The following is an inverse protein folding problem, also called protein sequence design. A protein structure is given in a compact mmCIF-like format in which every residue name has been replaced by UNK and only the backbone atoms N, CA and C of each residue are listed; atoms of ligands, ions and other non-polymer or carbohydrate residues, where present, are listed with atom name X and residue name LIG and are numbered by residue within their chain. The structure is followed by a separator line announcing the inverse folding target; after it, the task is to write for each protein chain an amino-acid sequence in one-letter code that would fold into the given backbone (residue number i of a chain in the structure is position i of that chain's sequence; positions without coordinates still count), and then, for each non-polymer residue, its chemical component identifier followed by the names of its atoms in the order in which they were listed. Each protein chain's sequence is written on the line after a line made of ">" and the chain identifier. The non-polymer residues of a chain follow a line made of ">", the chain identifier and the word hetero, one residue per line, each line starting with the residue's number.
data_IF_066000940341
#
_entry.id   IF_066000940341
#
_cell.length_a   1.000
_cell.length_b   1.000
_cell.length_c   1.000
_cell.angle_alpha   90.00
_cell.angle_beta   90.00
_cell.angle_gamma   90.00
#
_symmetry.space_group_name_H-M   'P 1'
#
loop_
_entity.id
_entity.type
_entity.pdbx_description
1 polymer ?
#
# COMPACT_ATOMS: atom_id res chain seq x y z
N UNK A 1 27.60 -22.08 37.32
CA UNK A 1 26.33 -22.31 36.50
C UNK A 1 25.27 -21.45 36.13
N UNK A 2 25.13 -20.95 34.72
CA UNK A 2 24.40 -20.53 34.37
C UNK A 2 22.91 -20.83 34.39
N UNK A 3 21.72 -20.26 34.38
CA UNK A 3 20.80 -20.90 34.71
C UNK A 3 19.84 -20.58 33.47
N UNK A 4 19.53 -21.77 32.77
CA UNK A 4 19.09 -21.58 31.43
C UNK A 4 17.18 -20.85 31.70
N UNK A 5 17.47 -19.90 31.30
CA UNK A 5 15.33 -19.22 31.23
C UNK A 5 14.51 -20.14 29.95
N UNK A 6 13.87 -21.06 30.67
CA UNK A 6 12.84 -21.59 29.80
C UNK A 6 11.65 -20.26 29.38
N UNK A 7 11.12 -20.46 28.37
CA UNK A 7 10.38 -19.58 27.74
C UNK A 7 9.22 -20.65 27.23
N UNK A 8 7.89 -20.59 27.31
CA UNK A 8 6.56 -21.37 26.60
C UNK A 8 6.60 -20.38 25.40
N UNK A 9 6.03 -20.73 24.13
CA UNK A 9 5.80 -19.87 22.67
C UNK A 9 4.47 -20.38 22.40
N UNK A 10 3.23 -20.37 21.74
CA UNK A 10 1.95 -20.45 21.97
C UNK A 10 2.69 -20.85 20.15
N UNK A 11 2.55 -22.25 19.65
CA UNK A 11 2.85 -22.40 17.89
C UNK A 11 2.10 -21.84 17.26
N UNK A 12 0.66 -21.36 17.30
CA UNK A 12 0.03 -20.63 16.35
C UNK A 12 -0.34 -18.90 16.47
N UNK A 13 0.14 -18.65 17.46
CA UNK A 13 0.06 -17.19 17.86
C UNK A 13 1.44 -16.37 17.90
N UNK A 14 2.11 -17.13 18.53
CA UNK A 14 3.43 -16.78 18.91
C UNK A 14 3.52 -16.13 20.29
N UNK A 15 2.86 -15.90 20.73
CA UNK A 15 2.56 -15.59 22.19
C UNK A 15 3.57 -16.35 23.44
N UNK A 16 4.33 -15.40 24.13
CA UNK A 16 5.33 -15.57 24.68
C UNK A 16 4.94 -16.15 26.30
N UNK A 17 5.32 -16.43 27.24
CA UNK A 17 4.65 -17.13 28.42
C UNK A 17 6.24 -17.30 29.13
N UNK A 18 5.79 -17.32 30.44
CA UNK A 18 7.19 -17.50 31.24
C UNK A 18 6.63 -19.12 32.11
N UNK A 19 5.50 -19.28 32.02
CA UNK A 19 5.10 -20.66 32.28
C UNK A 19 4.04 -21.05 31.00
N UNK A 20 4.24 -22.79 31.18
CA UNK A 20 3.57 -23.48 30.18
C UNK A 20 1.87 -23.16 30.72
N UNK A 21 0.55 -22.58 29.85
CA UNK A 21 -0.69 -22.50 29.69
C UNK A 21 -1.17 -23.22 29.25
N UNK A 22 -2.47 -24.11 29.37
CA UNK A 22 -3.10 -24.90 28.50
C UNK A 22 -4.26 -24.04 27.47
N UNK A 23 -4.46 -22.78 27.96
CA UNK A 23 -4.95 -22.01 26.72
C UNK A 23 -4.38 -20.95 26.67
N UNK A 24 -4.65 -20.49 25.53
CA UNK A 24 -3.69 -19.43 24.82
C UNK A 24 -4.43 -18.08 25.08
N UNK A 25 -4.26 -17.03 26.11
CA UNK A 25 -4.95 -15.86 25.99
C UNK A 25 -4.89 -14.67 24.73
N UNK A 26 -4.47 -15.22 23.70
CA UNK A 26 -3.91 -14.27 22.94
C UNK A 26 -5.37 -15.09 21.41
N UNK A 27 -4.83 -15.66 21.23
CA UNK A 27 -6.05 -16.98 20.01
C UNK A 27 -6.95 -17.55 20.36
N UNK A 28 -6.99 -18.19 21.91
CA UNK A 28 -8.16 -18.81 22.75
C UNK A 28 -7.52 -20.42 22.19
N UNK A 29 -6.88 -20.73 21.28
CA UNK A 29 -6.67 -22.23 21.28
C UNK A 29 -5.84 -22.84 22.34
N UNK A 30 -6.15 -24.27 22.53
CA UNK A 30 -5.89 -25.12 23.51
C UNK A 30 -4.39 -26.17 23.13
N UNK A 31 -3.54 -26.12 23.79
CA UNK A 31 -2.16 -26.77 24.35
C UNK A 31 -1.57 -26.69 23.10
N UNK A 32 -1.14 -25.44 22.74
CA UNK A 32 -0.43 -24.51 22.11
C UNK A 32 1.39 -24.32 22.34
N UNK A 33 1.32 -24.13 23.33
CA UNK A 33 2.47 -23.17 24.06
C UNK A 33 3.29 -24.75 24.24
N UNK A 34 4.50 -24.53 23.75
CA UNK A 34 6.06 -25.25 23.88
C UNK A 34 6.75 -24.77 24.49
N UNK A 35 7.80 -25.70 24.94
CA UNK A 35 8.80 -24.87 25.50
C UNK A 35 10.00 -24.62 24.74
N UNK A 36 10.57 -23.31 24.80
CA UNK A 36 12.04 -22.80 24.21
C UNK A 36 12.86 -22.87 25.62
N UNK A 37 13.99 -23.76 25.29
CA UNK A 37 14.88 -23.65 26.21
C UNK A 37 15.93 -22.05 25.38
N UNK A 38 15.72 -20.92 25.99
CA UNK A 38 16.52 -20.00 25.92
C UNK A 38 18.00 -20.10 26.08
N UNK A 39 18.67 -20.87 25.50
CA UNK A 39 19.90 -21.25 25.55
C UNK A 39 20.76 -19.99 25.40
N UNK A 40 21.48 -19.39 25.89
CA UNK A 40 22.52 -18.77 25.91
C UNK A 40 23.48 -19.44 24.18
N UNK A 41 22.84 -19.68 23.24
CA UNK A 41 23.42 -19.72 21.45
C UNK A 41 24.87 -18.96 21.74
N UNK A 42 25.64 -19.80 21.94
CA UNK A 42 27.14 -19.11 21.03
C UNK A 42 26.36 -19.26 19.83
N UNK A 43 26.24 -17.68 18.94
CA UNK A 43 25.84 -17.12 17.93
C UNK A 43 27.47 -16.93 17.35
N UNK A 44 27.98 -18.49 17.54
CA UNK A 44 29.54 -18.99 16.98
C UNK A 44 29.57 -19.51 16.02
N UNK A 45 30.11 -20.00 15.03
CA UNK A 45 30.92 -20.45 14.37
C UNK A 45 30.24 -21.45 13.09
N UNK A 46 28.60 -21.59 13.02
CA UNK A 46 28.83 -22.63 12.03
C UNK A 46 27.55 -21.84 10.73
N UNK A 47 27.19 -20.40 11.44
CA UNK A 47 26.46 -19.57 10.06
C UNK A 47 27.65 -18.96 9.08
N UNK A 48 29.35 -19.24 9.76
CA UNK A 48 29.87 -18.30 8.68
C UNK A 48 30.54 -19.28 7.84
N UNK A 49 29.89 -20.49 7.69
CA UNK A 49 29.94 -21.35 6.36
C UNK A 49 30.00 -21.56 5.49
N UNK A 50 28.39 -20.85 5.59
CA UNK A 50 27.46 -20.62 3.79
C UNK A 50 27.60 -19.79 3.17
N UNK A 51 28.13 -18.17 3.95
CA UNK A 51 28.28 -17.32 2.76
C UNK A 51 29.95 -16.89 2.95
N UNK A 52 30.69 -17.85 2.02
CA UNK A 52 31.75 -17.22 1.76
C UNK A 52 31.99 -16.48 0.45
N UNK A 53 31.61 -15.30 0.21
CA UNK A 53 31.98 -14.44 -0.54
C UNK A 53 33.23 -14.14 -0.29
N UNK A 54 34.49 -14.16 -1.40
CA UNK A 54 35.66 -13.93 -1.83
C UNK A 54 36.42 -12.33 -1.20
N UNK A 55 35.26 -11.61 -0.98
CA UNK A 55 35.45 -9.90 -0.67
C UNK A 55 35.32 -9.27 0.52
N UNK A 56 35.03 -10.08 1.34
CA UNK A 56 34.36 -9.64 2.84
C UNK A 56 35.90 -10.24 3.81
N UNK A 57 36.51 -9.06 4.01
CA UNK A 57 37.80 -8.86 4.76
C UNK A 57 37.20 -9.25 6.08
N UNK A 58 37.24 -10.49 6.78
CA UNK A 58 36.78 -11.01 8.17
C UNK A 58 37.54 -9.97 9.11
N UNK A 59 36.76 -9.04 8.83
CA UNK A 59 37.58 -7.70 9.96
C UNK A 59 35.77 -7.75 11.37
N UNK A 60 36.82 -8.24 12.40
CA UNK A 60 36.05 -8.09 13.65
C UNK A 60 35.40 -6.79 13.66
N UNK A 61 34.18 -6.55 14.03
CA UNK A 61 33.07 -5.48 13.68
C UNK A 61 34.09 -4.63 14.82
N UNK A 62 34.28 -3.31 14.17
CA UNK A 62 34.71 -2.41 14.78
C UNK A 62 33.96 -1.21 14.73
N UNK A 63 34.19 -0.56 15.91
CA UNK A 63 32.68 0.77 16.15
C UNK A 63 33.33 1.90 14.93
N UNK A 64 32.70 2.29 14.14
CA UNK A 64 33.31 3.89 12.97
C UNK A 64 32.75 4.74 13.75
N UNK A 65 33.30 6.27 14.08
CA UNK A 65 32.61 7.55 14.58
C UNK A 65 31.66 7.89 13.24
N UNK A 66 30.91 8.25 13.51
CA UNK A 66 29.77 8.94 12.35
C UNK A 66 30.61 9.68 12.12
N UNK A 67 31.45 10.80 11.96
CA UNK A 67 32.34 11.68 11.29
C UNK A 67 32.87 10.42 10.33
N UNK A 68 33.61 10.04 10.34
CA UNK A 68 33.97 8.95 9.36
C UNK A 68 33.03 8.25 8.85
N UNK A 69 32.09 7.79 8.62
CA UNK A 69 30.90 7.51 7.34
C UNK A 69 30.99 8.81 6.07
N UNK A 70 30.78 8.00 5.49
CA UNK A 70 30.96 9.07 3.93
C UNK A 70 29.49 8.91 4.32
N UNK A 71 28.63 10.58 3.72
CA UNK A 71 27.53 10.72 3.54
C UNK A 71 27.10 10.84 1.91
N UNK A 72 27.36 9.44 1.33
CA UNK A 72 26.39 9.12 0.06
C UNK A 72 25.35 8.47 0.12
N UNK A 73 24.67 9.43 -0.53
CA UNK A 73 23.05 8.64 -0.82
C UNK A 73 23.60 6.79 -1.40
N UNK A 74 22.93 5.84 -0.30
CA UNK A 74 22.69 4.78 -0.57
C UNK A 74 22.75 3.96 -2.14
N UNK A 75 23.40 3.64 -2.71
CA UNK A 75 23.00 3.20 -4.14
C UNK A 75 21.85 2.31 -4.30
N UNK A 76 21.06 2.54 -5.28
CA UNK A 76 19.54 2.30 -5.58
C UNK A 76 19.49 2.03 -6.95
N UNK A 77 18.53 0.93 -6.73
CA UNK A 77 18.18 0.17 -8.10
C UNK A 77 16.59 0.76 -8.82
N UNK A 78 17.22 1.25 -10.01
CA UNK A 78 16.00 2.09 -11.02
C UNK A 78 15.15 0.94 -11.04
N UNK A 79 14.08 0.50 -10.41
CA UNK A 79 13.11 -0.51 -11.46
C UNK A 79 12.83 -0.45 -12.30
N UNK A 80 12.77 1.08 -12.86
CA UNK A 80 12.18 1.00 -14.52
C UNK A 80 10.28 1.61 -14.63
N UNK A 81 9.84 1.22 -12.83
CA UNK A 81 8.40 1.72 -12.84
C UNK A 81 8.56 2.77 -11.83
N UNK A 82 7.62 3.58 -12.35
CA UNK A 82 7.55 5.39 -11.52
C UNK A 82 6.78 5.55 -10.37
N UNK A 83 5.84 4.53 -10.27
CA UNK A 83 4.83 4.02 -9.66
C UNK A 83 5.73 3.39 -7.94
N UNK A 84 6.29 2.20 -8.51
CA UNK A 84 7.01 1.38 -7.66
C UNK A 84 8.25 2.32 -7.01
N UNK A 85 8.89 2.81 -7.84
CA UNK A 85 10.02 3.61 -7.59
C UNK A 85 9.97 4.60 -6.46
N UNK A 86 8.27 5.50 -6.47
CA UNK A 86 7.70 6.41 -5.82
C UNK A 86 7.72 5.93 -4.40
N UNK A 87 7.14 4.24 -4.48
CA UNK A 87 6.40 3.79 -3.05
C UNK A 87 7.69 3.08 -2.15
N UNK A 88 9.10 3.11 -3.02
CA UNK A 88 10.26 2.47 -2.68
C UNK A 88 10.93 3.45 -2.01
N UNK A 89 10.64 5.31 -2.56
CA UNK A 89 11.40 6.27 -2.16
C UNK A 89 12.61 6.65 -3.44
N UNK A 90 12.53 6.34 -4.38
CA UNK A 90 13.26 6.39 -5.82
C UNK A 90 13.49 5.24 -6.01
N UNK A 91 13.25 4.16 -5.37
CA UNK A 91 14.26 2.73 -5.76
C UNK A 91 14.69 1.73 -5.11
N UNK A 92 15.02 0.78 -5.21
CA UNK A 92 15.51 -0.50 -4.15
C UNK A 92 17.12 -0.25 -4.01
N UNK A 93 17.09 0.16 -2.32
CA UNK A 93 18.06 0.67 -1.30
C UNK A 93 18.77 -1.09 -1.49
N UNK A 94 20.89 -1.10 -1.71
CA UNK A 94 21.70 -2.28 -2.18
C UNK A 94 21.19 -2.48 -0.61
N UNK A 95 21.52 -4.07 -0.66
CA UNK A 95 21.33 -4.58 1.23
C UNK A 95 20.23 -4.97 1.90
N UNK A 96 19.20 -3.90 1.11
CA UNK A 96 17.48 -4.17 1.85
C UNK A 96 16.57 -5.06 1.28
N UNK A 97 15.49 -5.35 2.05
CA UNK A 97 14.65 -6.39 2.35
C UNK A 97 13.31 -5.66 2.01
N UNK A 98 12.44 -6.01 1.55
CA UNK A 98 11.40 -5.38 0.90
C UNK A 98 10.42 -6.82 0.75
N UNK A 99 9.35 -6.38 1.73
CA UNK A 99 7.76 -7.07 1.55
C UNK A 99 6.54 -6.55 0.91
N UNK A 100 6.44 -7.61 -0.31
CA UNK A 100 5.01 -7.21 -0.94
C UNK A 100 3.85 -7.90 -0.53
N UNK A 101 3.22 -7.26 0.45
CA UNK A 101 2.19 -7.87 0.59
C UNK A 101 0.60 -7.32 0.08
N UNK A 102 -0.43 -8.57 -0.01
CA UNK A 102 -1.56 -8.57 -0.64
C UNK A 102 -2.15 -9.68 -0.52
N UNK A 103 -3.68 -9.31 -1.10
CA UNK A 103 -4.42 -10.88 -1.24
C UNK A 103 -4.16 -11.82 -2.25
N UNK A 104 -4.44 -13.23 -2.30
CA UNK A 104 -4.21 -14.13 -3.31
C UNK A 104 -4.59 -13.02 -4.71
N UNK A 105 -3.95 -13.26 -5.98
CA UNK A 105 -4.66 -13.27 -6.98
C UNK A 105 -4.76 -11.70 -7.64
N UNK A 106 -4.39 -10.85 -6.31
CA UNK A 106 -3.78 -9.27 -6.47
C UNK A 106 -2.83 -8.91 -7.87
N UNK A 107 -1.94 -9.42 -7.94
CA UNK A 107 -1.28 -8.94 -9.32
C UNK A 107 0.44 -8.83 -8.66
N UNK A 108 0.68 -9.27 -7.25
CA UNK A 108 2.14 -9.36 -6.98
C UNK A 108 2.84 -10.09 -7.98
N UNK A 109 3.21 -11.33 -7.97
CA UNK A 109 3.90 -11.88 -8.92
C UNK A 109 4.01 -11.29 -10.28
N UNK A 110 2.88 -10.62 -10.54
CA UNK A 110 2.62 -9.95 -11.89
C UNK A 110 3.83 -8.96 -11.77
N UNK A 111 3.52 -8.05 -10.90
CA UNK A 111 3.98 -6.79 -10.70
C UNK A 111 5.64 -6.59 -10.68
N UNK A 112 5.99 -7.86 -9.60
CA UNK A 112 7.27 -7.75 -9.76
C UNK A 112 8.25 -8.90 -10.69
N UNK A 113 7.23 -9.71 -11.56
CA UNK A 113 7.77 -10.16 -12.83
C UNK A 113 8.10 -9.11 -13.61
N UNK A 114 7.05 -8.17 -14.38
CA UNK A 114 7.14 -6.90 -14.88
C UNK A 114 8.14 -6.46 -14.97
N UNK A 115 8.30 -5.42 -13.38
CA UNK A 115 9.47 -5.03 -13.01
C UNK A 115 10.80 -5.54 -13.13
N UNK A 116 11.01 -7.00 -13.13
CA UNK A 116 12.12 -7.48 -13.17
C UNK A 116 12.51 -7.29 -14.63
N UNK A 117 11.75 -7.58 -15.30
CA UNK A 117 11.49 -7.61 -17.04
C UNK A 117 11.96 -5.99 -17.50
N UNK A 118 12.22 -5.18 -16.56
CA UNK A 118 12.92 -3.85 -16.83
C UNK A 118 14.05 -3.05 -16.72
N UNK A 119 14.41 -4.29 -16.35
CA UNK A 119 15.67 -4.13 -15.57
C UNK A 119 16.58 -5.17 -16.29
N UNK A 120 17.59 -5.08 -17.23
CA UNK A 120 17.45 -6.38 -18.32
C UNK A 120 19.70 -6.42 -18.16
N UNK A 121 19.92 -5.11 -17.61
CA UNK A 121 21.52 -5.12 -17.19
C UNK A 121 21.61 -5.63 -16.00
N UNK A 122 20.33 -6.44 -15.18
CA UNK A 122 21.01 -6.92 -13.88
C UNK A 122 20.72 -8.73 -13.87
N UNK A 123 21.64 -8.84 -13.19
CA UNK A 123 21.51 -10.44 -12.80
C UNK A 123 20.32 -10.64 -12.04
N UNK A 124 19.53 -11.48 -12.06
CA UNK A 124 18.04 -11.69 -11.02
C UNK A 124 18.17 -13.35 -10.52
N UNK A 125 17.99 -13.11 -9.65
CA UNK A 125 17.95 -15.12 -9.40
C UNK A 125 15.91 -14.55 -9.24
N UNK A 126 15.05 -15.44 -9.62
CA UNK A 126 13.73 -15.65 -8.98
C UNK A 126 13.41 -16.51 -8.35
N UNK A 127 12.99 -17.18 -7.10
CA UNK A 127 12.52 -18.01 -6.42
C UNK A 127 11.46 -18.29 -6.41
N UNK A 128 10.75 -19.53 -7.14
CA UNK A 128 8.89 -19.70 -7.12
C UNK A 128 9.13 -21.14 -6.18
N UNK A 129 8.21 -21.17 -5.12
CA UNK A 129 7.90 -21.95 -4.76
C UNK A 129 6.44 -22.27 -4.78
N UNK A 130 5.32 -21.85 -5.67
CA UNK A 130 4.14 -21.77 -6.06
C UNK A 130 3.80 -22.53 -7.51
N UNK A 131 5.10 -21.83 -8.06
CA UNK A 131 4.86 -21.58 -9.73
C UNK A 131 5.94 -22.54 -10.16
N UNK A 132 5.54 -23.46 -11.52
CA UNK A 132 6.70 -24.16 -12.19
C UNK A 132 7.29 -23.18 -13.27
N UNK A 133 8.66 -23.42 -13.52
CA UNK A 133 9.40 -22.50 -15.02
C UNK A 133 8.54 -22.04 -15.78
N UNK A 134 8.06 -23.33 -16.57
CA UNK A 134 6.73 -23.27 -17.70
C UNK A 134 6.47 -21.96 -17.36
N UNK A 135 5.39 -22.22 -15.80
CA UNK A 135 4.15 -21.18 -15.94
C UNK A 135 5.01 -19.75 -15.88
N UNK A 136 5.83 -19.61 -14.96
CA UNK A 136 6.45 -18.08 -15.08
C UNK A 136 7.11 -17.80 -16.71
N UNK A 137 7.90 -18.45 -17.40
CA UNK A 137 7.91 -18.15 -18.68
C UNK A 137 6.82 -17.80 -19.24
N UNK A 138 5.71 -18.69 -19.36
CA UNK A 138 4.65 -18.11 -20.39
C UNK A 138 4.10 -16.66 -19.90
N UNK A 139 3.95 -16.40 -18.50
CA UNK A 139 3.70 -14.94 -17.94
C UNK A 139 4.25 -14.24 -18.24
N UNK A 140 6.06 -14.18 -18.67
CA UNK A 140 6.95 -13.16 -19.22
C UNK A 140 6.27 -13.21 -20.02
N UNK A 141 6.48 -13.98 -21.42
CA UNK A 141 6.05 -14.00 -22.49
C UNK A 141 5.12 -13.03 -22.98
N UNK A 142 3.81 -13.57 -22.08
CA UNK A 142 2.73 -12.53 -22.09
C UNK A 142 2.63 -11.04 -21.68
N UNK A 143 3.77 -11.10 -20.70
CA UNK A 143 3.76 -9.56 -20.45
C UNK A 143 4.79 -8.64 -20.99
N UNK A 144 5.92 -9.70 -22.17
CA UNK A 144 6.78 -9.24 -22.97
C UNK A 144 5.58 -8.86 -23.92
N UNK A 145 5.16 -9.51 -24.54
CA UNK A 145 4.13 -8.78 -25.40
C UNK A 145 3.25 -7.85 -25.54
N UNK A 146 3.20 -7.04 -24.58
CA UNK A 146 2.77 -5.93 -24.01
C UNK A 146 3.75 -4.74 -24.04
N UNK A 147 4.82 -5.12 -23.65
CA UNK A 147 6.15 -3.86 -24.05
C UNK A 147 6.39 -4.10 -25.35
N UNK A 148 6.23 -3.03 -26.13
CA UNK A 148 6.94 -1.71 -27.23
C UNK A 148 8.71 -2.22 -27.45
N UNK A 149 9.29 -2.69 -26.62
CA UNK A 149 10.75 -2.61 -26.96
C UNK A 149 11.43 -3.79 -26.61
N UNK A 150 10.69 -4.94 -26.54
CA UNK A 150 11.40 -6.52 -25.57
C UNK A 150 12.22 -7.16 -26.62
N UNK A 151 13.62 -7.07 -26.09
CA UNK A 151 14.48 -7.58 -27.08
C UNK A 151 14.27 -8.74 -25.92
N UNK A 152 15.22 -9.94 -26.91
CA UNK A 152 15.14 -11.30 -26.71
C UNK A 152 16.56 -11.63 -25.43
N UNK A 153 17.45 -10.55 -25.04
CA UNK A 153 17.93 -10.10 -24.50
C UNK A 153 17.68 -9.49 -22.85
N UNK A 154 16.36 -9.49 -22.59
CA UNK A 154 16.16 -9.53 -21.74
C UNK A 154 15.94 -10.54 -20.49
N UNK A 155 15.40 -11.32 -21.08
CA UNK A 155 15.30 -12.65 -20.22
C UNK A 155 16.57 -13.76 -19.74
N UNK A 156 17.90 -13.23 -20.55
CA UNK A 156 19.41 -14.28 -20.50
C UNK A 156 19.44 -14.26 -18.99
N UNK A 157 19.27 -12.46 -18.20
CA UNK A 157 19.69 -12.24 -16.88
C UNK A 157 18.60 -12.48 -15.82
N UNK A 158 17.50 -13.25 -16.45
CA UNK A 158 16.63 -13.42 -15.09
C UNK A 158 17.09 -14.83 -15.07
N UNK A 159 16.92 -15.71 -13.98
CA UNK A 159 17.14 -17.21 -13.64
C UNK A 159 16.39 -17.25 -12.67
N UNK A 160 15.73 -18.39 -13.33
CA UNK A 160 14.68 -18.72 -12.48
C UNK A 160 14.84 -20.51 -11.56
N UNK A 161 14.35 -20.24 -10.41
CA UNK A 161 15.21 -21.76 -9.45
C UNK A 161 13.32 -21.82 -8.72
N UNK A 162 13.01 -23.25 -8.89
CA UNK A 162 12.34 -23.78 -8.66
C UNK A 162 12.12 -25.09 -7.14
N UNK A 163 12.46 -24.03 -6.10
CA UNK A 163 13.32 -24.82 -5.02
C UNK A 163 12.29 -23.85 -3.70
N UNK A 164 12.41 -24.97 -2.68
CA UNK A 164 11.63 -23.94 -1.14
C UNK A 164 12.65 -24.53 -0.17
N UNK A 165 13.78 -25.08 -0.29
CA UNK A 165 14.30 -25.59 0.85
C UNK A 165 15.84 -24.01 0.72
N UNK A 166 15.20 -23.54 1.74
CA UNK A 166 16.70 -21.84 2.19
C UNK A 166 17.65 -21.92 1.49
N UNK A 167 18.37 -23.23 2.11
CA UNK A 167 19.90 -23.50 2.20
C UNK A 167 20.23 -23.87 0.88
N UNK A 168 19.35 -24.34 -0.20
CA UNK A 168 19.44 -24.36 -1.56
C UNK A 168 19.66 -23.32 -2.35
N UNK A 169 18.61 -22.70 -1.76
CA UNK A 169 18.55 -21.28 -2.32
C UNK A 169 19.83 -20.50 -2.56
N UNK A 170 20.21 -19.93 -0.93
CA UNK A 170 22.04 -19.58 -0.90
C UNK A 170 23.11 -20.70 -1.64
N UNK A 171 22.49 -21.71 -1.78
CA UNK A 171 23.82 -22.61 -2.25
C UNK A 171 23.97 -21.70 -4.20
N UNK A 172 22.32 -21.46 -4.31
CA UNK A 172 22.77 -21.27 -5.97
C UNK A 172 23.18 -19.50 -5.91
N UNK A 173 22.35 -18.69 -4.60
CA UNK A 173 22.75 -17.16 -5.02
C UNK A 173 24.23 -17.40 -4.55
N UNK A 174 24.90 -17.82 -3.88
CA UNK A 174 26.50 -18.16 -4.17
C UNK A 174 27.08 -18.20 -5.32
N UNK A 175 26.53 -19.28 -5.67
CA UNK A 175 27.23 -19.45 -6.82
C UNK A 175 26.94 -18.68 -8.33
N UNK A 176 25.71 -17.76 -8.31
CA UNK A 176 25.40 -16.83 -8.98
C UNK A 176 25.58 -15.52 -9.39
N UNK A 177 25.93 -15.27 -7.19
CA UNK A 177 26.17 -13.91 -7.31
C UNK A 177 24.93 -12.91 -7.55
N UNK A 178 24.00 -12.86 -7.21
CA UNK A 178 22.72 -12.05 -7.99
C UNK A 178 23.01 -10.77 -7.68
N UNK A 179 22.26 -9.77 -8.62
CA UNK A 179 22.32 -8.33 -7.94
C UNK A 179 20.71 -7.97 -7.26
N UNK A 180 20.16 -8.85 -7.32
CA UNK A 180 18.34 -8.80 -6.94
C UNK A 180 18.06 -10.27 -7.00
N UNK A 181 17.74 -10.85 -5.12
CA UNK A 181 16.70 -12.10 -5.07
C UNK A 181 15.22 -11.86 -4.86
N UNK A 182 14.74 -12.39 -5.36
CA UNK A 182 13.06 -12.28 -5.21
C UNK A 182 12.40 -14.08 -4.90
N UNK A 183 11.94 -13.51 -3.81
CA UNK A 183 11.26 -15.27 -3.31
C UNK A 183 9.47 -15.06 -3.38
N UNK A 184 9.12 -15.50 -4.26
CA UNK A 184 7.75 -16.34 -4.12
C UNK A 184 7.04 -17.30 -4.37
N UNK A 185 6.58 -17.62 -2.99
CA UNK A 185 6.29 -16.65 -1.84
C UNK A 185 6.67 -16.99 -0.35
N UNK A 186 7.24 -16.01 0.35
CA UNK A 186 7.73 -16.18 1.66
C UNK A 186 7.18 -17.64 2.25
N UNK A 187 5.99 -17.66 2.13
CA UNK A 187 4.97 -18.70 3.09
C UNK A 187 5.70 -20.40 2.18
N UNK A 188 6.15 -20.61 1.56
CA UNK A 188 6.80 -21.72 0.54
C UNK A 188 7.99 -22.33 0.90
N UNK A 189 8.62 -21.27 1.23
CA UNK A 189 9.90 -21.30 2.11
C UNK A 189 10.48 -22.16 3.29
N UNK A 190 11.04 -22.83 3.38
CA UNK A 190 11.15 -23.76 4.53
C UNK A 190 12.69 -23.67 5.10
N UNK A 191 13.76 -24.06 6.52
CA UNK A 191 14.30 -23.97 6.64
C UNK A 191 14.23 -25.17 7.50
N UNK A 192 15.81 -26.22 7.59
CA UNK A 192 15.82 -27.14 8.39
C UNK A 192 16.51 -26.88 9.86
N UNK A 193 16.71 -25.68 10.09
CA UNK A 193 17.31 -25.27 11.44
C UNK A 193 16.21 -25.15 12.16
N UNK A 194 14.81 -25.07 11.87
CA UNK A 194 13.37 -25.27 12.77
C UNK A 194 12.70 -26.15 12.57
N UNK A 195 12.41 -26.96 13.76
CA UNK A 195 11.36 -28.79 13.48
C UNK A 195 9.89 -27.50 13.68
N UNK A 196 9.31 -26.89 12.61
CA UNK A 196 7.82 -26.82 12.41
C UNK A 196 7.82 -26.99 10.84
N UNK A 197 6.52 -26.67 10.38
CA UNK A 197 5.81 -27.57 9.14
C UNK A 197 5.93 -26.17 8.25
N UNK A 198 6.40 -26.32 6.79
CA UNK A 198 6.57 -24.81 5.90
C UNK A 198 5.24 -24.28 6.18
N UNK A 199 5.77 -22.95 5.99
CA UNK A 199 4.51 -21.78 6.06
C UNK A 199 4.25 -21.53 7.70
N UNK A 200 4.24 -22.21 8.77
CA UNK A 200 3.95 -21.95 10.00
C UNK A 200 5.01 -20.47 10.02
N UNK A 201 4.27 -20.07 11.07
CA UNK A 201 4.82 -18.74 11.72
C UNK A 201 6.13 -18.74 11.68
N UNK A 202 6.71 -19.64 12.55
CA UNK A 202 7.96 -19.57 12.87
C UNK A 202 9.02 -20.23 11.61
N UNK A 203 8.81 -20.67 10.88
CA UNK A 203 9.42 -21.27 9.53
C UNK A 203 9.88 -19.44 8.65
N UNK A 204 8.20 -19.19 8.39
CA UNK A 204 8.67 -17.60 7.62
C UNK A 204 9.13 -16.66 8.15
N UNK A 205 8.96 -16.91 9.56
CA UNK A 205 9.64 -15.73 10.67
C UNK A 205 11.19 -15.71 10.86
N UNK A 206 11.57 -17.34 10.24
CA UNK A 206 13.38 -17.83 10.61
C UNK A 206 13.41 -17.91 9.02
N UNK A 207 12.91 -18.05 8.27
CA UNK A 207 13.82 -17.50 6.61
C UNK A 207 13.42 -16.14 6.12
N UNK A 208 12.74 -15.55 6.54
CA UNK A 208 12.82 -13.82 6.89
C UNK A 208 14.32 -13.19 7.43
N UNK A 209 14.38 -13.90 9.01
CA UNK A 209 15.20 -13.23 9.69
C UNK A 209 17.19 -13.90 8.59
N UNK A 210 16.61 -15.03 8.14
CA UNK A 210 18.22 -15.45 7.21
C UNK A 210 18.22 -14.64 5.72
N UNK A 211 17.15 -14.22 5.40
CA UNK A 211 17.70 -13.38 4.15
C UNK A 211 17.54 -11.99 4.73
N UNK A 212 17.29 -11.36 5.60
CA UNK A 212 17.84 -9.93 5.77
C UNK A 212 19.31 -10.56 6.52
N UNK A 213 19.44 -11.40 6.72
CA UNK A 213 21.49 -11.43 7.22
C UNK A 213 22.22 -11.33 5.75
N UNK A 214 21.15 -12.56 4.79
CA UNK A 214 21.97 -12.72 3.39
C UNK A 214 22.00 -11.10 2.65
N UNK A 215 20.83 -10.04 2.82
CA UNK A 215 20.75 -9.23 2.46
C UNK A 215 21.91 -8.31 2.94
N UNK A 216 21.91 -7.90 3.93
CA UNK A 216 23.28 -6.89 4.85
C UNK A 216 24.56 -7.76 5.12
N UNK A 217 24.86 -9.04 4.15
CA UNK A 217 26.17 -9.43 4.11
C UNK A 217 26.25 -9.15 2.81
N UNK A 218 25.50 -9.66 1.71
CA UNK A 218 26.00 -9.89 0.49
C UNK A 218 25.88 -8.08 -0.05
N UNK A 219 25.08 -7.15 0.14
CA UNK A 219 24.69 -5.87 -0.57
C UNK A 219 23.29 -6.22 -1.68
N UNK A 220 23.13 -7.58 -1.49
CA UNK A 220 22.05 -8.16 -2.34
C UNK A 220 20.47 -7.63 -1.42
N UNK A 221 20.08 -6.61 -2.66
CA UNK A 221 18.85 -6.47 -2.18
C UNK A 221 17.78 -7.66 -2.35
N UNK A 222 16.32 -7.94 -1.48
CA UNK A 222 15.59 -8.80 -1.66
C UNK A 222 14.29 -8.30 -1.74
N UNK A 223 13.74 -8.70 -2.53
CA UNK A 223 12.19 -8.57 -2.62
C UNK A 223 11.40 -10.05 -2.17
N UNK A 224 10.53 -9.80 -0.60
CA UNK A 224 9.88 -10.63 -0.72
C UNK A 224 8.36 -11.02 -1.07
N UNK A 225 7.40 -11.81 -1.55
CA UNK A 225 6.08 -12.09 -1.70
C UNK A 225 5.21 -12.42 -0.66
N UNK A 226 4.69 -12.30 0.05
CA UNK A 226 3.59 -12.44 0.84
C UNK A 226 2.07 -12.58 0.97
N UNK A 227 1.68 -13.20 1.16
CA UNK A 227 0.09 -13.33 1.36
C UNK A 227 -0.75 -12.47 2.68
N UNK A 228 -1.72 -12.24 2.21
CA UNK A 228 -2.55 -11.04 3.22
C UNK A 228 -3.77 -12.06 3.54
N UNK A 229 -4.76 -11.91 4.70
CA UNK A 229 -5.66 -12.87 5.31
C UNK A 229 -6.42 -11.53 4.87
N UNK A 230 -7.98 -12.42 4.20
CA UNK A 230 -8.93 -11.73 4.24
C UNK A 230 -9.47 -10.70 5.28
N UNK A 231 -8.80 -10.52 6.36
CA UNK A 231 -9.12 -9.29 7.43
C UNK A 231 -8.21 -8.41 7.34
N UNK A 232 -6.87 -7.93 5.53
CA UNK A 232 -6.12 -7.15 6.02
C UNK A 232 -4.70 -7.44 6.70
N UNK A 233 -4.73 -8.36 7.47
CA UNK A 233 -3.26 -8.67 8.25
C UNK A 233 -2.51 -9.80 7.34
N UNK A 234 -1.29 -8.96 7.32
CA UNK A 234 -0.51 -10.54 6.92
C UNK A 234 -0.21 -11.91 7.40
N UNK A 235 -1.20 -12.54 6.72
CA UNK A 235 -1.15 -14.45 7.09
C UNK A 235 0.54 -14.41 7.58
N UNK A 236 0.48 -14.73 8.97
CA UNK A 236 1.89 -14.73 9.62
C UNK A 236 2.54 -13.57 9.59
N UNK A 237 2.56 -12.77 10.24
CA UNK A 237 1.86 -11.58 11.07
C UNK A 237 2.50 -10.38 10.69
N UNK A 238 2.76 -9.53 11.39
CA UNK A 238 3.11 -8.05 12.10
C UNK A 238 4.25 -8.55 12.50
N UNK A 239 5.02 -9.83 12.25
CA UNK A 239 5.99 -9.97 12.86
C UNK A 239 7.28 -9.56 11.45
N UNK A 240 6.77 -9.58 10.65
CA UNK A 240 8.03 -9.91 9.02
C UNK A 240 7.80 -8.26 9.38
N UNK A 241 6.71 -7.16 9.35
CA UNK A 241 7.23 -5.92 9.59
C UNK A 241 8.06 -5.56 10.07
N UNK A 242 8.47 -5.78 11.09
CA UNK A 242 9.75 -5.40 12.48
C UNK A 242 10.99 -6.32 12.13
N UNK A 243 11.17 -7.21 10.98
CA UNK A 243 11.76 -7.68 10.34
C UNK A 243 12.89 -7.00 9.22
N UNK A 244 11.33 -6.91 8.28
CA UNK A 244 11.92 -6.15 6.69
C UNK A 244 12.21 -4.77 7.25
N UNK A 245 12.95 -3.82 6.27
CA UNK A 245 12.99 -2.53 6.01
C UNK A 245 12.24 -1.89 5.38
N UNK A 246 11.35 -2.52 4.40
CA UNK A 246 10.22 -1.87 3.60
C UNK A 246 9.21 -3.02 3.59
N UNK A 247 8.02 -2.59 3.63
CA UNK A 247 6.57 -3.22 3.75
C UNK A 247 5.57 -2.22 2.60
N UNK A 248 5.58 -3.28 1.96
CA UNK A 248 4.19 -2.68 0.61
C UNK A 248 3.50 -3.49 0.33
N UNK A 249 2.45 -2.70 0.74
CA UNK A 249 0.75 -3.48 0.38
C UNK A 249 0.10 -3.17 -0.73
N UNK A 250 -0.11 -4.35 -1.69
CA UNK A 250 -0.72 -4.14 -2.55
C UNK A 250 -2.25 -4.29 -2.39
N UNK A 251 -2.92 -3.98 -2.98
CA UNK A 251 -4.61 -3.18 -2.38
C UNK A 251 -5.67 -3.53 -3.84
N UNK A 252 -6.80 -3.49 -4.23
CA UNK A 252 -7.52 -3.18 -4.47
C UNK A 252 -8.57 -4.68 -4.70
N UNK A 253 -9.81 -4.46 -4.94
CA UNK A 253 -11.32 -5.13 -5.45
C UNK A 253 -10.69 -6.07 -6.76
N UNK A 254 -11.34 -7.12 -6.64
CA UNK A 254 -11.53 -8.04 -8.25
C UNK A 254 -12.39 -6.91 -9.05
N UNK A 255 -13.50 -6.64 -8.68
CA UNK A 255 -14.67 -5.89 -9.43
C UNK A 255 -13.71 -4.87 -10.15
N UNK A 256 -12.59 -4.11 -9.61
CA UNK A 256 -12.25 -2.90 -10.07
C UNK A 256 -11.21 -3.33 -10.83
N UNK A 257 -10.98 -2.29 -11.77
CA UNK A 257 -9.67 -2.14 -12.53
C UNK A 257 -8.16 -2.09 -12.18
N UNK A 258 -8.35 -1.25 -11.18
CA UNK A 258 -6.99 -0.30 -10.29
C UNK A 258 -6.44 -1.39 -9.50
N UNK A 259 -5.16 -1.02 -8.84
CA UNK A 259 -4.59 -1.27 -7.78
C UNK A 259 -3.85 -0.44 -7.03
N UNK A 260 -4.09 -0.44 -5.77
CA UNK A 260 -2.96 1.14 -5.01
C UNK A 260 -1.85 -0.06 -4.40
N UNK A 261 -0.63 0.35 -4.33
CA UNK A 261 0.66 0.24 -4.16
C UNK A 261 0.77 0.88 -2.86
N UNK A 262 0.73 0.79 -1.61
CA UNK A 262 1.01 1.70 -0.49
C UNK A 262 1.93 0.78 0.07
N UNK A 263 2.72 2.04 0.38
CA UNK A 263 3.83 2.28 1.91
C UNK A 263 3.52 2.16 2.93
N UNK A 264 3.47 0.88 3.72
CA UNK A 264 3.06 0.84 5.18
C UNK A 264 3.87 1.19 6.01
N UNK A 265 5.60 0.56 5.58
CA UNK A 265 6.60 1.11 6.31
C UNK A 265 7.90 1.07 5.17
N UNK A 266 8.44 2.23 5.74
CA UNK A 266 10.10 2.39 4.81
C UNK A 266 10.97 3.53 5.21
N UNK A 267 11.78 2.34 5.58
CA UNK A 267 13.19 2.97 6.02
C UNK A 267 14.23 4.29 5.59
N UNK A 268 13.63 4.17 4.20
CA UNK A 268 14.36 4.41 3.02
C UNK A 268 14.16 5.85 2.32
N UNK A 269 12.17 5.98 2.31
CA UNK A 269 11.67 6.28 2.00
C UNK A 269 10.17 7.04 3.09
N UNK A 270 9.32 7.75 2.20
CA UNK A 270 8.20 8.25 2.86
C UNK A 270 7.23 7.25 2.81
N UNK A 271 6.82 7.09 4.24
CA UNK A 271 5.55 5.94 4.28
C UNK A 271 4.02 6.70 3.53
N UNK A 272 3.61 7.50 3.03
CA UNK A 272 2.88 8.66 2.74
C UNK A 272 2.66 8.63 1.30
N UNK A 273 3.21 7.64 0.06
CA UNK A 273 3.46 7.24 -0.86
C UNK A 273 2.85 6.38 -1.41
N UNK A 274 2.05 6.81 -2.23
CA UNK A 274 1.26 5.22 -3.52
C UNK A 274 1.73 5.27 -4.69
N UNK A 275 1.41 3.97 -5.31
CA UNK A 275 1.36 3.91 -6.30
C UNK A 275 0.22 3.44 -7.24
N UNK A 276 -0.42 3.37 -8.05
CA UNK A 276 -1.79 3.28 -8.62
C UNK A 276 -1.67 2.88 -10.29
N UNK A 277 -2.06 1.27 -10.06
CA UNK A 277 -1.87 0.34 -11.33
C UNK A 277 -3.14 0.33 -12.06
N UNK A 278 -3.35 0.22 -13.14
CA UNK A 278 -4.45 -0.66 -13.85
C UNK A 278 -4.28 -2.07 -14.23
N UNK A 279 -5.17 -2.84 -14.12
CA UNK A 279 -5.05 -4.36 -14.52
C UNK A 279 -5.46 -4.31 -15.47
N UNK A 280 -4.34 -4.91 -16.74
CA UNK A 280 -4.69 -5.21 -18.10
C UNK A 280 -4.40 -6.28 -18.63
N UNK A 281 -4.55 -6.93 -19.65
CA UNK A 281 -4.51 -8.08 -19.98
C UNK A 281 -2.73 -8.65 -20.28
N UNK A 282 -1.99 -7.56 -20.33
CA UNK A 282 -0.77 -7.54 -20.90
C UNK A 282 -0.14 -7.35 -19.97
N UNK A 283 -0.83 -7.50 -18.39
CA UNK A 283 0.16 -6.78 -17.48
C UNK A 283 -0.45 -5.44 -16.35
N UNK A 284 0.31 -5.36 -15.82
CA UNK A 284 -0.24 -3.95 -14.54
C UNK A 284 0.41 -2.25 -15.57
N UNK A 285 -0.35 -1.83 -16.11
CA UNK A 285 -0.29 -0.29 -16.10
C UNK A 285 0.06 0.63 -15.49
N UNK A 286 1.25 1.48 -15.23
CA UNK A 286 1.05 2.53 -14.54
C UNK A 286 0.29 3.28 -14.76
N UNK A 287 -0.55 4.49 -13.79
CA UNK A 287 -1.19 5.27 -13.68
C UNK A 287 -0.96 6.67 -13.17
N UNK A 288 -0.29 7.80 -13.86
CA UNK A 288 0.44 8.79 -13.70
C UNK A 288 -0.57 9.93 -13.37
N UNK A 289 -1.56 9.41 -14.01
CA UNK A 289 -2.58 10.63 -13.13
C UNK A 289 -3.89 9.75 -13.10
N UNK A 290 -4.16 9.77 -11.55
CA UNK A 290 -5.47 9.06 -11.32
C UNK A 290 -6.78 10.11 -11.27
N UNK A 291 -6.63 11.16 -11.40
CA UNK A 291 -7.55 11.72 -11.35
C UNK A 291 -8.54 11.82 -12.96
N UNK A 292 -7.28 11.04 -14.08
CA UNK A 292 -8.28 11.06 -15.34
C UNK A 292 -9.11 10.01 -15.67
N UNK A 293 -8.50 8.61 -14.77
CA UNK A 293 -9.62 7.40 -14.37
C UNK A 293 -10.79 7.84 -13.69
N UNK A 294 -10.81 8.72 -12.53
CA UNK A 294 -11.87 9.14 -11.56
C UNK A 294 -12.27 9.88 -11.48
N UNK A 295 -12.40 10.82 -12.62
CA UNK A 295 -13.69 11.60 -13.35
C UNK A 295 -14.41 11.39 -14.45
N UNK A 296 -15.53 11.36 -14.50
CA UNK A 296 -16.59 10.77 -15.90
C UNK A 296 -16.26 12.05 -16.30
N UNK A 297 -16.13 11.43 -17.96
CA UNK A 297 -15.98 12.49 -19.10
C UNK A 297 -17.47 13.24 -19.50
N UNK A 298 -18.46 12.20 -19.07
CA UNK A 298 -20.14 12.55 -19.31
C UNK A 298 -20.98 12.78 -17.92
N UNK A 299 -20.90 13.95 -17.26
CA UNK A 299 -21.66 14.15 -16.56
C UNK A 299 -22.32 15.08 -16.32
N UNK A 300 -22.49 15.97 -17.31
CA UNK A 300 -22.89 17.25 -17.60
C UNK A 300 -24.82 17.26 -17.19
N UNK A 301 -25.14 17.72 -15.96
CA UNK A 301 -26.56 17.93 -16.11
C UNK A 301 -27.21 16.65 -15.24
N UNK A 302 -25.96 16.04 -14.65
CA UNK A 302 -26.62 14.94 -13.90
C UNK A 302 -26.54 15.73 -12.68
N UNK A 303 -27.04 15.22 -11.86
CA UNK A 303 -27.55 15.23 -10.53
C UNK A 303 -27.05 13.88 -9.68
N UNK A 304 -26.47 14.97 -7.92
CA UNK A 304 -25.80 13.64 -7.11
C UNK A 304 -24.62 13.51 -7.62
N UNK A 305 -24.09 14.33 -8.45
CA UNK A 305 -22.01 14.15 -8.58
C UNK A 305 -21.59 15.27 -8.03
N UNK A 306 -21.07 15.12 -6.92
CA UNK A 306 -19.38 16.22 -7.00
C UNK A 306 -17.74 15.69 -7.29
N UNK A 307 -17.11 16.79 -7.34
CA UNK A 307 -15.83 16.27 -7.85
C UNK A 307 -15.13 17.14 -6.33
N UNK A 308 -14.21 16.11 -5.52
CA UNK A 308 -13.53 16.04 -4.67
C UNK A 308 -11.96 16.15 -4.96
N UNK A 309 -11.57 17.65 -4.53
CA UNK A 309 -9.85 17.49 -4.09
C UNK A 309 -9.54 16.69 -3.05
N UNK A 310 -8.86 15.64 -3.14
CA UNK A 310 -8.72 14.38 -2.38
C UNK A 310 -6.54 14.54 -2.23
N UNK A 311 -6.36 14.06 -1.33
CA UNK A 311 -5.07 13.74 -0.96
C UNK A 311 -5.02 12.26 -0.16
N UNK A 312 -4.23 11.66 -0.47
CA UNK A 312 -3.99 10.32 -0.43
C UNK A 312 -2.41 10.46 -0.24
N UNK A 313 -1.62 10.36 1.29
CA UNK A 313 -0.48 10.20 1.64
C UNK A 313 0.05 11.64 1.36
N UNK A 314 0.67 11.74 0.24
CA UNK A 314 1.63 13.27 -0.34
C UNK A 314 0.76 13.38 -1.96
N UNK A 315 0.30 12.63 -2.47
CA UNK A 315 -0.64 12.68 -3.70
C UNK A 315 -1.96 13.83 -4.04
N UNK A 316 -2.02 14.35 -4.60
CA UNK A 316 -3.36 14.99 -4.84
C UNK A 316 -3.88 14.69 -5.83
N UNK A 317 -4.83 13.97 -5.65
CA UNK A 317 -6.21 14.53 -7.10
C UNK A 317 -7.47 14.41 -6.77
N UNK A 318 -8.05 14.30 -8.00
CA UNK A 318 -9.72 15.16 -7.72
C UNK A 318 -9.98 13.70 -8.39
N UNK A 319 -11.14 13.18 -7.72
CA UNK A 319 -12.31 12.01 -7.25
C UNK A 319 -13.67 12.27 -7.47
N UNK A 320 -14.27 11.70 -8.17
CA UNK A 320 -16.12 11.93 -8.16
C UNK A 320 -16.79 11.29 -7.04
N UNK A 321 -17.17 11.87 -6.53
CA UNK A 321 -18.36 11.47 -5.16
C UNK A 321 -19.62 11.59 -5.91
N UNK A 322 -20.32 10.51 -5.45
CA UNK A 322 -21.59 9.93 -6.42
C UNK A 322 -22.49 9.54 -5.02
N UNK A 323 -23.64 10.65 -5.14
CA UNK A 323 -24.99 10.18 -4.14
C UNK A 323 -26.26 9.78 -4.75
N UNK A 324 -27.02 8.85 -4.28
CA UNK A 324 -28.11 8.73 -4.76
C UNK A 324 -28.96 8.87 -4.03
N UNK A 325 -30.11 9.77 -3.57
CA UNK A 325 -31.38 10.07 -2.17
C UNK A 325 -32.55 10.21 -3.21
N UNK A 326 -33.24 8.79 -2.26
CA UNK A 326 -34.60 8.73 -2.48
C UNK A 326 -35.63 8.61 -1.61
N UNK A 327 -37.01 8.61 -1.63
CA UNK A 327 -37.64 8.01 -0.31
C UNK A 327 -37.52 6.67 -0.17
N UNK A 328 -37.68 6.58 0.73
CA UNK A 328 -37.32 4.74 1.84
C UNK A 328 -38.38 4.55 1.20
N UNK A 329 -38.85 2.93 0.75
CA UNK A 329 -39.77 2.68 0.54
C UNK A 329 -40.30 1.47 1.25
N UNK A 330 -39.05 1.01 2.21
CA UNK A 330 -39.67 -0.21 3.08
C UNK A 330 -39.55 0.45 4.78
N UNK A 331 -39.47 1.54 5.08
CA UNK A 331 -40.20 2.35 6.50
C UNK A 331 -38.45 2.27 7.24
N UNK A 332 -37.81 1.90 6.96
CA UNK A 332 -36.51 1.63 7.64
C UNK A 332 -35.53 2.15 6.61
N UNK A 333 -34.98 3.21 6.89
CA UNK A 333 -34.21 4.65 5.79
C UNK A 333 -32.69 3.55 5.40
N UNK A 334 -32.31 3.50 4.75
CA UNK A 334 -30.87 2.51 4.29
C UNK A 334 -30.03 3.43 3.98
N UNK A 335 -28.64 3.44 4.33
CA UNK A 335 -27.60 4.29 4.40
C UNK A 335 -26.24 3.32 3.82
N UNK A 336 -25.98 3.71 2.46
CA UNK A 336 -24.57 2.59 2.71
C UNK A 336 -23.69 3.68 1.91
N UNK A 337 -22.28 3.30 1.84
CA UNK A 337 -20.92 3.83 1.47
C UNK A 337 -20.35 3.05 0.79
N UNK A 338 -19.76 3.07 -0.57
CA UNK A 338 -18.62 2.58 -1.10
C UNK A 338 -17.39 3.57 -1.59
N UNK A 339 -16.37 3.07 -1.00
CA UNK A 339 -15.20 3.84 -1.00
C UNK A 339 -15.40 5.05 0.27
N UNK A 340 -15.81 5.16 0.90
CA UNK A 340 -16.28 6.25 2.00
C UNK A 340 -16.78 5.69 3.65
N UNK A 341 -16.00 6.08 4.56
CA UNK A 341 -16.38 5.76 6.07
C UNK A 341 -17.99 5.47 6.31
N UNK A 342 -18.52 4.64 6.14
CA UNK A 342 -20.53 4.85 6.72
C UNK A 342 -20.65 5.41 8.08
N UNK A 343 -19.63 5.22 9.07
CA UNK A 343 -19.82 5.70 10.30
C UNK A 343 -19.61 7.70 9.99
N UNK A 344 -19.28 8.14 9.33
CA UNK A 344 -18.43 9.54 8.78
C UNK A 344 -19.84 10.07 7.40
N UNK A 345 -20.24 8.87 6.55
CA UNK A 345 -21.44 9.43 6.11
C UNK A 345 -22.91 9.68 7.01
N UNK A 346 -23.00 8.78 8.16
CA UNK A 346 -24.11 8.95 9.26
C UNK A 346 -23.96 10.23 9.43
N UNK A 347 -22.86 10.38 10.07
CA UNK A 347 -22.62 11.93 10.96
C UNK A 347 -22.86 12.82 10.09
N UNK A 348 -22.50 13.18 8.84
CA UNK A 348 -22.67 14.10 7.40
C UNK A 348 -23.97 14.31 7.31
N UNK A 349 -24.83 13.53 7.45
CA UNK A 349 -25.88 13.12 7.10
C UNK A 349 -26.94 13.61 8.46
N UNK A 350 -26.79 13.21 9.64
CA UNK A 350 -26.91 14.80 10.84
C UNK A 350 -26.54 15.78 10.74
N UNK A 351 -25.30 16.44 10.39
CA UNK A 351 -25.24 17.55 10.24
C UNK A 351 -26.37 18.29 8.70
N UNK A 352 -26.17 17.53 8.24
CA UNK A 352 -27.26 18.05 7.11
C UNK A 352 -29.05 18.62 7.45
N UNK A 353 -29.31 17.57 8.14
CA UNK A 353 -30.23 17.95 8.85
C UNK A 353 -30.56 18.78 10.10
N UNK A 354 -29.61 18.50 10.95
CA UNK A 354 -29.82 19.67 12.11
C UNK A 354 -29.10 21.09 11.94
N UNK A 355 -28.60 21.35 10.86
CA UNK A 355 -27.74 22.63 10.84
C UNK A 355 -28.42 23.12 9.08
N UNK A 356 -28.76 22.55 8.28
CA UNK A 356 -28.77 22.82 7.47
C UNK A 356 -30.02 22.88 7.13
N UNK A 357 -31.04 21.97 7.78
CA UNK A 357 -32.47 22.08 7.62
C UNK A 357 -33.08 20.83 6.43
N UNK A 358 -32.52 20.04 5.78
CA UNK A 358 -32.87 18.26 4.62
C UNK A 358 -33.50 17.70 5.60
N UNK A 359 -34.40 17.39 5.35
CA UNK A 359 -35.23 16.34 6.15
C UNK A 359 -34.56 15.28 5.48
N UNK A 360 -34.04 14.52 6.03
CA UNK A 360 -33.28 12.90 5.31
C UNK A 360 -33.43 12.00 6.40
N UNK A 361 -34.47 11.98 7.36
CA UNK A 361 -34.37 10.96 7.92
C UNK A 361 -35.26 10.03 7.43
N UNK A 362 -36.85 10.33 6.68
CA UNK A 362 -36.96 9.00 5.65
C UNK A 362 -36.60 9.39 4.33
N UNK A 363 -34.98 9.10 4.26
CA UNK A 363 -34.48 8.74 2.83
C UNK A 363 -33.30 8.18 2.33
N UNK A 364 -33.69 6.89 1.60
CA UNK A 364 -32.54 6.37 1.52
C UNK A 364 -31.26 7.17 1.02
N UNK A 365 -30.02 6.94 1.27
CA UNK A 365 -29.18 7.36 0.86
C UNK A 365 -28.17 6.67 0.63
N UNK A 366 -27.17 6.87 -0.61
CA UNK A 366 -26.11 5.25 -1.67
C UNK A 366 -25.32 6.72 -1.54
N UNK A 367 -23.98 6.47 -1.26
CA UNK A 367 -22.70 7.22 -2.10
C UNK A 367 -21.79 5.96 -2.50
N UNK A 368 -21.57 7.01 -3.42
CA UNK A 368 -20.01 5.66 -4.13
C UNK A 368 -19.05 6.61 -4.45
N UNK A 369 -17.85 6.20 -4.15
CA UNK A 369 -16.60 7.03 -5.06
C UNK A 369 -16.35 6.36 -5.87
N UNK A 370 -15.67 7.47 -6.78
CA UNK A 370 -15.81 6.52 -8.33
C UNK A 370 -14.59 6.04 -8.51
N UNK A 371 -14.43 5.22 -9.46
CA UNK A 371 -12.57 3.79 -9.53
C UNK A 371 -12.73 3.05 -8.67
N UNK A 372 -13.66 2.49 -7.57
CA UNK A 372 -14.06 1.91 -6.25
C UNK A 372 -12.62 1.95 -5.09
N UNK A 373 -11.93 3.51 -4.73
CA UNK A 373 -11.37 3.68 -4.35
C UNK A 373 -11.42 3.90 -2.95
N UNK A 374 -10.83 3.66 -1.76
CA UNK A 374 -11.07 3.79 -0.86
C UNK A 374 -10.38 5.28 -0.21
N UNK A 375 -10.90 6.23 0.02
CA UNK A 375 -10.44 7.36 0.38
C UNK A 375 -10.89 8.05 1.89
N UNK A 376 -9.21 8.03 2.55
CA UNK A 376 -9.84 8.08 3.91
C UNK A 376 -9.48 9.98 4.55
N UNK A 377 -9.12 10.47 2.85
CA UNK A 377 -9.46 12.34 3.60
C UNK A 377 -10.06 12.72 3.62
N UNK A 378 -10.49 13.62 4.73
CA UNK A 378 -11.75 14.23 5.74
C UNK A 378 -12.30 15.16 4.77
N UNK A 379 -11.10 15.77 3.92
CA UNK A 379 -11.45 16.75 2.79
C UNK A 379 -12.41 16.56 2.23
N UNK A 380 -12.94 15.16 1.75
CA UNK A 380 -13.69 14.99 0.85
C UNK A 380 -15.26 15.05 1.78
N UNK A 381 -15.44 15.64 3.10
CA UNK A 381 -16.63 16.02 3.80
C UNK A 381 -17.59 16.52 2.92
N UNK A 382 -17.40 17.51 2.04
CA UNK A 382 -17.79 18.78 1.72
C UNK A 382 -18.35 18.46 0.24
N UNK A 383 -17.59 17.54 -0.65
CA UNK A 383 -17.98 16.54 -1.72
C UNK A 383 -19.17 15.68 -1.46
N UNK A 384 -19.29 15.41 -0.24
CA UNK A 384 -19.84 14.20 0.06
C UNK A 384 -21.16 15.19 0.05
N UNK A 385 -21.50 16.03 0.97
CA UNK A 385 -22.57 16.77 1.03
C UNK A 385 -23.49 17.08 0.12
N UNK A 386 -22.29 17.68 -1.15
CA UNK A 386 -22.55 18.31 -1.96
C UNK A 386 -23.26 17.40 -3.25
N UNK A 387 -22.67 16.32 -3.07
CA UNK A 387 -23.37 15.35 -3.90
C UNK A 387 -24.57 14.71 -3.62
N UNK A 388 -25.13 14.65 -1.95
CA UNK A 388 -26.03 14.03 -1.20
C UNK A 388 -27.59 15.17 -1.77
N UNK A 389 -26.61 16.14 -1.34
CA UNK A 389 -27.76 17.52 -1.86
C UNK A 389 -28.27 17.93 -3.06
N UNK A 390 -27.56 17.61 -4.31
CA UNK A 390 -27.83 17.46 -5.58
C UNK A 390 -29.04 16.89 -5.83
N UNK A 391 -28.35 15.51 -5.59
CA UNK A 391 -29.73 14.56 -5.74
C UNK A 391 -30.80 14.48 -5.37
N UNK A 392 -30.63 14.81 -4.23
CA UNK A 392 -31.79 15.31 -3.30
C UNK A 392 -32.80 16.11 -3.05
N UNK A 393 -32.21 17.48 -4.14
CA UNK A 393 -32.88 18.76 -4.73
C UNK A 393 -32.89 18.13 -6.12
N UNK A 394 -32.37 17.02 -6.95
CA UNK A 394 -32.34 16.99 -8.25
C UNK A 394 -31.69 17.86 -8.69
N UNK A 395 -30.63 18.52 -8.34
CA UNK A 395 -30.21 19.91 -9.19
C UNK A 395 -28.48 19.41 -9.48
N UNK A 396 -28.03 19.53 -10.97
CA UNK A 396 -26.70 19.32 -11.10
C UNK A 396 -25.62 20.71 -10.33
N UNK A 397 -24.56 20.08 -10.05
CA UNK A 397 -23.50 20.90 -9.90
C UNK A 397 -22.75 21.39 -11.09
N UNK A 398 -22.64 22.96 -11.22
CA UNK A 398 -22.20 23.26 -13.11
C UNK A 398 -20.49 21.89 -13.17
N UNK A 399 -19.89 22.16 -14.26
CA UNK A 399 -18.83 21.47 -14.66
C UNK A 399 -17.87 22.35 -14.29
N UNK A 400 -16.77 21.97 -13.67
CA UNK A 400 -15.37 22.43 -13.60
C UNK A 400 -15.35 23.39 -12.19
N UNK A 401 -16.26 23.01 -11.24
CA UNK A 401 -16.32 23.45 -9.68
C UNK A 401 -15.82 21.89 -9.14
N UNK A 402 -15.07 22.16 -8.38
CA UNK A 402 -14.40 20.93 -7.60
C UNK A 402 -14.28 21.76 -6.16
N UNK A 403 -13.78 20.59 -4.79
CA UNK A 403 -14.31 21.51 -3.49
C UNK A 403 -13.16 20.14 -2.45
N UNK A 404 -12.81 20.97 -1.53
CA UNK A 404 -12.24 20.44 -0.63
C UNK A 404 -12.68 21.00 1.01
N UNK A 405 -12.81 20.30 1.70
CA UNK A 405 -13.13 20.87 3.40
C UNK A 405 -13.46 19.47 4.40
N UNK A 406 -12.96 19.37 5.37
CA UNK A 406 -13.87 19.07 6.42
C UNK A 406 -14.47 19.44 6.85
N UNK A 407 -15.65 18.90 8.02
CA UNK A 407 -16.78 19.25 8.21
C UNK A 407 -16.97 18.63 9.17
N UNK A 408 -17.06 19.53 10.56
CA UNK A 408 -17.60 19.47 11.93
C UNK A 408 -18.95 19.39 12.04
N UNK A 409 -19.40 19.09 13.16
CA UNK A 409 -20.55 18.71 14.07
C UNK A 409 -21.29 19.84 13.65
N UNK A 410 -20.97 21.37 14.09
CA UNK A 410 -21.90 22.47 14.14
C UNK A 410 -21.68 22.95 12.69
N UNK A 411 -21.56 22.28 11.87
CA UNK A 411 -21.69 22.87 10.22
C UNK A 411 -20.45 23.61 9.85
N UNK A 412 -19.64 24.07 10.73
CA UNK A 412 -18.11 24.03 10.36
C UNK A 412 -17.29 23.54 9.50
N UNK A 413 -16.51 24.64 8.29
CA UNK A 413 -15.54 23.61 7.01
C UNK A 413 -14.35 24.19 8.13
N UNK A 414 -13.45 23.06 8.20
CA UNK A 414 -12.62 22.93 8.83
C UNK A 414 -11.07 23.07 7.87
N UNK A 415 -9.96 23.83 8.97
CA UNK A 415 -9.28 24.11 7.59
C UNK A 415 -8.62 22.07 6.92
N UNK A 416 -8.01 22.02 6.60
CA UNK A 416 -7.78 20.86 5.42
C UNK A 416 -6.11 21.12 5.27
N UNK A 417 -5.17 20.03 5.07
CA UNK A 417 -3.40 19.87 4.78
C UNK A 417 -3.45 20.20 3.50
N UNK A 418 -2.02 20.57 3.21
CA UNK A 418 -1.91 20.80 1.79
C UNK A 418 -2.65 21.39 0.62
N UNK A 419 -3.31 22.58 0.96
CA UNK A 419 -4.51 23.11 0.04
C UNK A 419 -3.78 23.30 -1.18
N UNK A 420 -2.34 24.44 -1.37
CA UNK A 420 -1.72 24.80 -2.27
C UNK A 420 -1.51 23.61 -3.39
N UNK A 421 -1.62 21.90 -2.95
CA UNK A 421 -1.33 21.09 -3.59
C UNK A 421 -2.05 20.77 -4.32
N UNK A 422 -3.64 20.70 -3.54
CA UNK A 422 -5.06 20.70 -4.12
C UNK A 422 -5.48 21.75 -5.19
N UNK A 423 -5.14 22.66 -4.92
CA UNK A 423 -5.53 23.85 -6.30
C UNK A 423 -4.39 23.67 -7.40
N UNK A 424 -3.43 23.47 -6.98
CA UNK A 424 -2.67 22.86 -8.28
C UNK A 424 -2.39 21.69 -9.23
N UNK A 425 -3.23 20.85 -8.29
CA UNK A 425 -3.88 19.39 -9.00
C UNK A 425 -5.09 19.96 -10.18
N UNK A 426 -6.18 20.64 -9.13
CA UNK A 426 -7.61 21.24 -10.12
C UNK A 426 -7.23 22.50 -10.91
N UNK A 427 -6.20 22.96 -11.16
CA UNK A 427 -5.57 24.20 -12.13
C UNK A 427 -5.30 23.45 -13.55
N UNK A 428 -4.39 22.04 -13.13
CA UNK A 428 -3.96 21.39 -14.02
C UNK A 428 -4.91 20.27 -14.58
N UNK A 429 -5.67 20.27 -14.15
CA UNK A 429 -6.91 19.26 -14.70
C UNK A 429 -8.16 20.36 -15.43
N UNK A 430 -7.95 21.54 -15.43
CA UNK A 430 -8.56 22.46 -16.34
C UNK A 430 -9.81 22.76 -15.26
N UNK A 431 -9.85 22.70 -13.96
CA UNK A 431 -11.06 23.34 -13.09
C UNK A 431 -10.95 24.68 -13.04
N UNK A 432 -12.54 25.25 -13.00
CA UNK A 432 -12.14 26.80 -12.91
C UNK A 432 -12.74 27.47 -11.39
N UNK A 433 -13.28 26.94 -10.40
CA UNK A 433 -13.59 27.16 -9.53
C UNK A 433 -13.62 25.62 -8.46
N UNK A 434 -12.98 26.39 -7.57
CA UNK A 434 -12.74 25.37 -6.11
C UNK A 434 -13.30 26.31 -4.81
N UNK A 435 -13.84 25.09 -3.96
CA UNK A 435 -14.50 26.21 -2.84
C UNK A 435 -13.96 25.18 -1.63
N UNK A 436 -13.21 25.93 -1.13
CA UNK A 436 -11.89 25.84 0.12
C UNK A 436 -12.51 26.70 1.72
N UNK A 437 -12.13 26.26 2.75
CA UNK A 437 -12.00 26.42 4.08
C UNK A 437 -11.19 27.82 4.34
N UNK A 438 -12.32 28.71 4.34
CA UNK A 438 -11.66 30.51 4.58
C UNK A 438 -10.07 30.28 5.72
N UNK A 439 -10.09 29.36 6.36
CA UNK A 439 -8.91 29.57 7.32
C UNK A 439 -7.79 29.25 6.19
N UNK A 440 -8.19 28.64 5.40
CA UNK A 440 -6.90 27.91 4.49
C UNK A 440 -6.49 29.01 3.64
N UNK A 441 -7.44 29.77 2.99
CA UNK A 441 -7.20 30.64 2.12
C UNK A 441 -6.91 31.70 2.48
N UNK A 442 -6.59 32.12 4.03
CA UNK A 442 -6.38 33.50 4.37
C UNK A 442 -4.81 33.08 4.63
N UNK A 443 -4.01 32.01 4.94
CA UNK A 443 -3.15 31.60 4.52
C UNK A 443 -1.87 31.26 3.47
N UNK A 444 -2.46 31.32 1.99
CA UNK A 444 -2.31 31.35 0.83
C UNK A 444 -2.08 32.63 -0.13
N UNK A 445 -1.57 32.83 -0.48
CA UNK A 445 -1.06 34.13 -1.87
C UNK A 445 -2.16 33.34 -2.99
N UNK A 446 -3.51 34.01 -3.25
CA UNK A 446 -4.69 33.55 -4.43
C UNK A 446 -4.66 33.84 -5.36
N UNK A 447 -3.68 35.07 -5.29
CA UNK A 447 -2.88 35.51 -6.75
C UNK A 447 -2.23 34.76 -7.96
N UNK A 448 -1.28 33.54 -7.26
CA UNK A 448 -0.71 32.55 -8.04
C UNK A 448 -1.58 31.78 -8.67
N UNK A 449 -2.65 31.73 -8.48
CA UNK A 449 -4.10 30.94 -9.14
C UNK A 449 -4.51 31.52 -9.81
N UNK A 450 -4.66 30.63 -11.43
CA UNK A 450 -6.34 30.98 -12.44
C UNK A 450 -7.17 30.67 -11.70
N UNK A 451 -7.70 29.67 -11.14
CA UNK A 451 -8.78 29.33 -10.93
C UNK A 451 -9.31 30.30 -10.11
N UNK A 452 -10.87 29.83 -9.80
CA UNK A 452 -11.53 30.96 -8.65
C UNK A 452 -11.81 29.86 -7.41
N UNK A 453 -11.23 31.51 -6.24
CA UNK A 453 -11.50 30.40 -5.04
C UNK A 453 -12.25 30.45 -4.20
N UNK A 454 -13.25 29.96 -4.09
CA UNK A 454 -14.74 30.24 -2.81
C UNK A 454 -13.97 30.23 -1.76
N UNK A 455 -14.08 31.04 -0.56
CA UNK A 455 -13.85 30.76 0.84
C UNK A 455 -15.04 30.76 1.43
N UNK A 456 -14.77 29.44 2.48
CA UNK A 456 -16.19 29.12 3.16
C UNK A 456 -15.76 28.81 4.37
N UNK A 457 -16.98 29.07 5.90
CA UNK A 457 -16.65 28.81 6.73
C UNK A 457 -17.68 27.61 7.24
N UNK A 458 -18.42 27.97 6.40
CA UNK A 458 -19.94 26.70 6.97
C UNK A 458 -20.51 26.02 5.63
N UNK A 459 -21.08 24.99 5.72
CA UNK A 459 -21.48 24.78 5.08
C UNK A 459 -22.79 24.60 4.21
N UNK A 460 -23.58 25.90 4.79
CA UNK A 460 -24.36 26.74 4.02
C UNK A 460 -23.72 27.51 3.49
N UNK A 461 -22.92 28.49 3.24
CA UNK A 461 -21.86 28.67 2.65
C UNK A 461 -21.93 28.50 0.78
N UNK A 462 -21.00 26.69 1.42
CA UNK A 462 -20.59 25.97 0.18
C UNK A 462 -21.97 25.65 -0.77
N UNK A 463 -22.98 25.38 -0.10
CA UNK A 463 -24.44 25.05 -0.88
C UNK A 463 -24.73 26.24 -1.32
N UNK A 464 -24.66 27.47 -1.05
CA UNK A 464 -25.02 28.86 -1.64
C UNK A 464 -24.54 29.03 -2.68
N UNK A 465 -23.00 28.68 -2.75
CA UNK A 465 -22.07 28.78 -3.93
C UNK A 465 -22.62 28.38 -5.31
N UNK A 466 -22.72 26.88 -4.62
CA UNK A 466 -23.19 25.95 -5.91
C UNK A 466 -24.40 25.74 -6.19
N UNK A 467 -25.55 26.11 -5.44
CA UNK A 467 -27.29 25.86 -6.16
C UNK A 467 -27.58 27.51 -5.98
N UNK A 468 -26.94 28.74 -5.19
CA UNK A 468 -27.66 29.28 -5.71
C UNK A 468 -28.33 30.38 -4.07
#
# INVERSE_FOLDING_TARGET
>A
MAKTKTAYVCSDCGQESTKWIGKCPNCGEWNTFKEIRLGTSQLGSNADGLFRHSNATSGKSTPIKLSDIPTQDDPRIDMHDGELNRVLGGGLVAGSIVLLGGEPGIGKSTLTLQTILNIPDRKILYVSGEESAHQLKMRAERLLGGMSNATTAIVDNINILCETSLQKIFEFADELAPELLVIDSIQTIATDEVESSPGSITQVRECAASLLRFAKTTGTPVILIGHINKEGTLAGPKILEHIVDTVIQFEGDQHYMYRILRSIKNRFGSTSELGIYEMQQTGLRQVSNPSELLLSQDHEGLSGIAISSAIEGVRPFLVETQALVSSAAYGTPQRSATGFDQRRLNMLLAVLEKRVGFKLTQKDVFVNIAGGLRVTDLAMDLSVIAAVLSSNVDTAIETGWCMAGEVGLSGEVRPINRIEQRIAEAEKLGFTDIILPLHNVQSIDTRKYTINIHPVRKVEEALRALFG
#
